data_IF_650544901881
#
_entry.id   IF_650544901881
#
_cell.length_a   1.000
_cell.length_b   1.000
_cell.length_c   1.000
_cell.angle_alpha   90.00
_cell.angle_beta   90.00
_cell.angle_gamma   90.00
#
_symmetry.space_group_name_H-M   'P 1'
#
loop_
_entity.id
_entity.type
_entity.pdbx_description
1 polymer ?
#
# COMPACT_ATOMS: atom_id res chain seq x y z
N UNK A 1 -26.17 12.70 19.88
CA UNK A 1 -25.55 11.36 19.46
C UNK A 1 -25.09 11.96 18.46
N UNK A 2 -23.69 11.57 18.47
CA UNK A 2 -23.04 11.57 17.31
C UNK A 2 -23.22 10.39 16.25
N UNK A 3 -23.21 10.98 15.09
CA UNK A 3 -23.71 9.77 14.48
C UNK A 3 -22.41 8.57 13.81
N UNK A 4 -22.31 7.10 13.84
CA UNK A 4 -21.55 6.23 13.57
C UNK A 4 -20.74 6.66 11.93
N UNK A 5 -21.58 7.26 11.08
CA UNK A 5 -20.71 7.70 9.78
C UNK A 5 -20.05 8.82 9.69
N UNK A 6 -20.88 9.89 10.90
CA UNK A 6 -19.36 10.72 11.28
C UNK A 6 -18.37 10.86 11.70
N UNK A 7 -18.46 9.81 12.66
CA UNK A 7 -17.14 9.40 13.36
C UNK A 7 -16.37 8.26 12.54
N UNK A 8 -16.85 7.59 11.84
CA UNK A 8 -16.17 7.02 10.56
C UNK A 8 -15.28 7.56 9.63
N UNK A 9 -16.34 8.70 8.94
CA UNK A 9 -15.93 9.62 8.09
C UNK A 9 -14.28 10.68 8.94
N UNK A 10 -14.61 11.03 9.85
CA UNK A 10 -13.79 11.77 10.45
C UNK A 10 -12.66 11.13 11.00
N UNK A 11 -12.79 9.99 11.46
CA UNK A 11 -10.97 9.04 11.61
C UNK A 11 -10.87 8.84 10.12
N UNK A 12 -11.22 8.67 9.12
CA UNK A 12 -10.79 8.66 7.73
C UNK A 12 -10.07 9.62 7.12
N UNK A 13 -10.60 11.02 7.09
CA UNK A 13 -10.13 12.08 7.16
C UNK A 13 -8.55 12.44 7.85
N UNK A 14 -8.77 11.92 9.03
CA UNK A 14 -7.56 12.10 9.74
C UNK A 14 -6.67 10.80 9.31
N UNK A 15 -6.69 9.84 8.62
CA UNK A 15 -6.12 9.17 8.52
C UNK A 15 -5.15 9.42 7.14
N UNK A 16 -6.30 9.79 6.26
CA UNK A 16 -5.88 10.26 4.69
C UNK A 16 -4.67 11.61 4.82
N UNK A 17 -5.10 12.42 5.87
CA UNK A 17 -4.29 13.57 6.19
C UNK A 17 -2.95 13.28 6.76
N UNK A 18 -2.99 12.51 7.90
CA UNK A 18 -1.38 11.97 8.36
C UNK A 18 -0.95 11.05 7.12
N UNK A 19 -1.50 10.40 6.44
CA UNK A 19 -1.16 9.33 4.89
C UNK A 19 -0.36 10.51 4.24
N UNK A 20 -1.14 11.37 3.55
CA UNK A 20 -0.37 12.47 2.70
C UNK A 20 0.33 13.29 3.46
N UNK A 21 0.44 13.71 4.56
CA UNK A 21 1.20 14.31 5.14
C UNK A 21 2.76 13.52 5.42
N UNK A 22 2.52 12.22 5.27
CA UNK A 22 4.17 11.14 5.23
C UNK A 22 4.78 11.88 3.81
N UNK A 23 4.12 12.46 2.87
CA UNK A 23 4.42 12.69 1.67
C UNK A 23 5.78 14.17 1.84
N UNK A 24 5.39 15.02 3.25
CA UNK A 24 6.32 16.47 2.97
C UNK A 24 7.81 15.67 4.18
N UNK A 25 7.83 14.36 4.61
CA UNK A 25 8.76 13.37 5.06
C UNK A 25 10.03 13.70 4.50
N UNK A 26 11.37 12.86 4.64
CA UNK A 26 12.18 12.53 4.15
C UNK A 26 12.14 11.23 3.82
N UNK A 27 12.36 11.00 2.53
CA UNK A 27 12.38 10.01 1.69
C UNK A 27 12.54 8.65 2.42
N UNK A 28 13.46 8.30 3.16
CA UNK A 28 13.89 7.65 4.30
C UNK A 28 12.55 7.18 5.52
N UNK A 29 12.37 7.91 5.56
CA UNK A 29 11.18 8.12 6.65
C UNK A 29 9.53 7.49 6.15
N UNK A 30 9.47 8.67 5.11
CA UNK A 30 8.46 7.50 4.03
C UNK A 30 8.47 6.55 3.88
N UNK A 31 9.22 6.15 3.29
CA UNK A 31 9.56 4.52 3.12
C UNK A 31 9.14 3.38 4.35
N UNK A 32 10.19 4.45 5.19
CA UNK A 32 9.52 3.44 6.55
C UNK A 32 8.72 3.28 6.56
N UNK A 33 7.83 4.58 6.75
CA UNK A 33 6.45 4.55 7.22
C UNK A 33 4.90 3.65 6.45
N UNK A 34 5.70 3.92 5.27
CA UNK A 34 4.55 3.30 4.00
C UNK A 34 4.96 1.68 3.81
N UNK A 35 6.52 1.37 4.42
CA UNK A 35 6.46 0.14 4.42
C UNK A 35 6.27 -0.96 5.30
N UNK A 36 6.05 -0.18 6.96
CA UNK A 36 5.30 -0.48 7.99
C UNK A 36 4.10 -0.96 7.96
N UNK A 37 3.38 0.44 6.96
CA UNK A 37 2.11 0.27 6.80
C UNK A 37 1.06 -1.11 5.96
N UNK A 38 1.93 -1.31 5.07
CA UNK A 38 2.00 -2.00 3.75
C UNK A 38 2.58 -3.25 4.80
N UNK A 39 3.14 -3.10 5.59
CA UNK A 39 3.47 -4.75 6.64
C UNK A 39 2.22 -5.30 7.32
N UNK A 40 1.76 -4.11 7.93
CA UNK A 40 0.90 -4.78 8.50
C UNK A 40 -0.61 -5.25 8.01
N UNK A 41 -0.80 -4.35 7.00
CA UNK A 41 -1.92 -4.54 5.87
C UNK A 41 -1.72 -5.78 5.20
N UNK A 42 -0.52 -6.53 4.90
CA UNK A 42 -0.37 -8.27 4.76
C UNK A 42 -0.09 -8.77 5.92
N UNK A 43 0.20 -8.71 6.96
CA UNK A 43 0.82 -9.52 8.12
C UNK A 43 -0.54 -9.65 9.01
N UNK A 44 -1.19 -9.03 9.15
CA UNK A 44 -2.45 -8.94 10.37
C UNK A 44 -3.31 -9.83 10.02
N UNK A 45 -4.11 -10.06 8.69
CA UNK A 45 -5.00 -10.26 8.11
C UNK A 45 -4.85 -11.68 8.10
N UNK A 46 -3.39 -12.36 7.68
CA UNK A 46 -2.57 -13.70 7.51
C UNK A 46 -2.50 -13.98 9.20
N UNK A 47 -2.16 -13.19 10.12
CA UNK A 47 -2.48 -13.81 11.45
C UNK A 47 -3.62 -13.98 12.00
N UNK A 48 -4.60 -13.02 11.65
CA UNK A 48 -6.02 -13.52 11.91
C UNK A 48 -6.81 -14.66 11.00
N UNK A 49 -6.17 -14.86 10.14
CA UNK A 49 -6.67 -16.23 9.64
C UNK A 49 -6.38 -17.35 9.97
N UNK A 50 -4.85 -17.44 10.58
CA UNK A 50 -4.11 -18.69 11.55
C UNK A 50 -4.73 -18.59 12.78
N UNK A 51 -5.74 -17.44 13.11
CA UNK A 51 -6.32 -17.65 14.45
C UNK A 51 -4.87 -17.27 15.40
N UNK A 52 -3.73 -16.58 15.12
CA UNK A 52 -3.14 -16.19 16.31
C UNK A 52 -3.38 -14.62 16.75
N UNK A 53 -4.09 -13.73 16.04
CA UNK A 53 -4.75 -13.16 16.80
C UNK A 53 -6.53 -12.65 16.40
N UNK A 54 -7.25 -12.29 17.44
CA UNK A 54 -8.04 -12.20 17.49
C UNK A 54 -9.14 -10.99 16.71
N UNK A 55 -8.32 -10.32 16.14
CA UNK A 55 -8.72 -8.58 15.91
C UNK A 55 -8.58 -8.92 14.10
N UNK A 56 -9.35 -8.47 13.35
CA UNK A 56 -9.08 -8.15 12.23
C UNK A 56 -9.48 -6.73 11.69
N UNK A 57 -8.85 -6.16 11.00
CA UNK A 57 -9.07 -4.78 10.21
C UNK A 57 -10.47 -4.95 9.74
N UNK A 58 -11.55 -4.23 10.46
CA UNK A 58 -13.15 -4.23 9.84
C UNK A 58 -13.32 -3.31 8.81
N UNK A 59 -14.07 -4.44 7.69
CA UNK A 59 -14.26 -3.98 6.14
C UNK A 59 -14.91 -2.41 6.44
N UNK A 60 -13.90 -1.49 6.56
CA UNK A 60 -14.39 -0.33 6.46
C UNK A 60 -13.72 -0.04 5.08
N UNK A 61 -14.74 -0.08 4.39
CA UNK A 61 -14.91 0.04 2.17
C UNK A 61 -13.47 1.14 2.23
N UNK A 62 -13.66 1.80 3.30
CA UNK A 62 -12.71 3.38 3.42
C UNK A 62 -10.80 2.89 3.68
N UNK A 63 -10.56 2.09 4.38
CA UNK A 63 -9.18 1.22 4.54
C UNK A 63 -8.83 1.34 3.55
N UNK A 64 -9.72 0.45 2.02
CA UNK A 64 -9.07 -0.14 0.71
C UNK A 64 -9.32 1.02 0.03
N UNK A 65 -9.66 2.30 0.03
CA UNK A 65 -8.87 3.73 -0.49
C UNK A 65 -7.54 4.20 0.50
N UNK A 66 -7.46 4.33 1.19
CA UNK A 66 -6.57 4.45 1.91
C UNK A 66 -5.52 3.53 1.28
N UNK A 67 -5.49 2.53 1.55
CA UNK A 67 -4.21 1.12 0.68
C UNK A 67 -4.35 2.19 -0.36
N UNK A 68 -4.96 1.97 -1.09
CA UNK A 68 -4.59 1.98 -2.63
C UNK A 68 -3.80 3.56 -3.13
N UNK A 69 -4.37 5.01 -2.28
CA UNK A 69 -3.61 5.77 -2.30
C UNK A 69 -2.05 5.46 -1.79
N UNK A 70 -1.87 5.23 -0.90
CA UNK A 70 -0.45 5.07 -0.20
C UNK A 70 0.32 4.01 -1.34
N UNK A 71 -0.20 3.04 -1.75
CA UNK A 71 0.54 2.37 -2.78
C UNK A 71 0.26 3.08 -4.12
N UNK A 72 -0.24 3.62 -4.70
CA UNK A 72 -0.43 4.30 -6.19
C UNK A 72 0.83 5.48 -5.92
N UNK A 73 0.78 6.25 -4.72
CA UNK A 73 2.14 7.24 -4.21
C UNK A 73 3.06 6.76 -4.11
N UNK A 74 3.18 5.29 -3.77
CA UNK A 74 4.44 4.56 -3.04
C UNK A 74 5.05 4.24 -4.29
N UNK A 75 4.53 3.42 -5.85
CA UNK A 75 4.70 2.69 -6.71
C UNK A 75 5.04 3.77 -7.51
N UNK A 76 4.46 5.35 -7.96
CA UNK A 76 5.34 6.30 -8.73
C UNK A 76 6.03 6.82 -7.73
N UNK A 77 6.69 6.92 -6.38
CA UNK A 77 8.26 7.28 -5.82
C UNK A 77 9.09 6.05 -6.27
N UNK A 78 8.72 5.05 -6.45
CA UNK A 78 9.69 3.94 -6.91
C UNK A 78 9.78 3.86 -8.65
N UNK A 79 8.62 4.04 -9.16
CA UNK A 79 9.38 4.06 -10.94
C UNK A 79 9.95 5.30 -10.96
N UNK A 80 9.26 6.94 -10.14
CA UNK A 80 10.53 7.79 -10.44
C UNK A 80 12.00 7.80 -10.08
N UNK A 81 12.06 7.03 -8.96
CA UNK A 81 13.69 6.79 -8.72
C UNK A 81 14.72 5.88 -9.54
N UNK A 82 13.78 4.65 -10.12
CA UNK A 82 14.31 4.27 -10.90
C UNK A 82 14.27 4.28 -12.23
N UNK A 83 13.68 5.72 -12.24
CA UNK A 83 14.36 6.48 -13.97
C UNK A 83 15.47 7.89 -13.41
N UNK A 84 15.72 7.38 -12.30
CA UNK A 84 16.96 8.44 -11.84
C UNK A 84 18.10 7.91 -11.71
N UNK A 85 18.56 6.19 -11.15
CA UNK A 85 19.20 5.28 -10.84
C UNK A 85 19.57 4.41 -12.12
N UNK A 86 20.97 4.56 -12.09
CA UNK A 86 21.92 3.71 -13.18
C UNK A 86 22.23 2.73 -12.43
N UNK A 87 22.14 1.33 -14.03
CA UNK A 87 22.46 -0.02 -13.65
C UNK A 87 21.40 -0.73 -13.41
N UNK A 88 21.22 -1.91 -12.57
CA UNK A 88 20.98 -3.26 -12.80
C UNK A 88 19.58 -2.61 -11.64
N UNK A 89 19.88 -1.65 -10.76
CA UNK A 89 19.07 -1.21 -9.23
C UNK A 89 17.78 -0.52 -10.38
N UNK A 90 17.81 0.34 -11.74
CA UNK A 90 16.65 0.80 -12.36
C UNK A 90 16.12 0.35 -12.75
N UNK A 91 15.96 -0.99 -12.75
CA UNK A 91 14.64 -2.21 -13.79
C UNK A 91 14.34 -2.62 -12.42
N UNK A 92 14.83 -2.76 -11.16
CA UNK A 92 14.10 -3.04 -9.80
C UNK A 92 13.49 -2.08 -9.45
N UNK A 93 13.44 -0.79 -9.21
CA UNK A 93 12.57 0.03 -8.63
C UNK A 93 11.33 0.31 -10.14
N UNK A 94 11.63 0.32 -11.32
CA UNK A 94 11.01 0.30 -11.84
C UNK A 94 9.89 -1.17 -12.00
N UNK A 95 10.73 -2.21 -12.39
CA UNK A 95 10.00 -3.31 -12.24
C UNK A 95 8.80 -3.07 -11.11
N UNK A 96 9.61 -3.13 -9.77
CA UNK A 96 8.93 -3.13 -8.81
C UNK A 96 8.13 -2.00 -8.76
N UNK A 97 7.93 -1.24 -8.76
CA UNK A 97 6.53 -0.37 -9.03
C UNK A 97 5.63 -0.21 -9.75
N UNK A 98 5.83 -0.94 -11.22
CA UNK A 98 4.59 -1.03 -11.83
C UNK A 98 4.05 -2.64 -11.55
N UNK A 99 4.74 -3.49 -11.23
CA UNK A 99 4.12 -4.39 -10.14
C UNK A 99 3.03 -4.37 -9.23
N UNK A 100 3.79 -3.26 -8.34
CA UNK A 100 3.14 -3.12 -6.99
C UNK A 100 1.62 -1.54 -7.93
N UNK A 101 1.95 -1.01 -8.79
CA UNK A 101 0.63 -0.48 -9.42
C UNK A 101 -0.32 -1.24 -10.05
N UNK A 102 -0.11 -2.48 -10.82
CA UNK A 102 -0.78 -3.36 -11.25
C UNK A 102 -1.47 -4.27 -10.50
N UNK A 103 -1.22 -5.18 -9.55
CA UNK A 103 -1.58 -5.50 -7.92
C UNK A 103 -2.15 -4.76 -7.02
N UNK A 104 -2.08 -3.44 -7.25
CA UNK A 104 -3.10 -2.98 -5.86
C UNK A 104 -3.83 -2.02 -6.79
N UNK A 105 -3.70 -1.32 -8.02
CA UNK A 105 -4.96 -0.62 -8.67
C UNK A 105 -5.76 -1.82 -9.37
N UNK A 106 -5.33 -2.52 -10.07
CA UNK A 106 -6.26 -3.38 -10.75
C UNK A 106 -7.48 -3.94 -9.83
N UNK A 107 -6.94 -4.78 -8.79
CA UNK A 107 -7.87 -5.36 -8.20
C UNK A 107 -8.97 -3.88 -7.59
N UNK A 108 -8.09 -2.66 -7.02
CA UNK A 108 -8.86 -1.48 -6.42
C UNK A 108 -10.09 -1.25 -7.56
N UNK A 109 -9.43 -0.93 -9.14
CA UNK A 109 -10.34 -0.30 -9.80
C UNK A 109 -11.36 -0.92 -9.92
N UNK A 110 -11.64 -2.39 -10.31
CA UNK A 110 -12.80 -3.10 -10.44
C UNK A 110 -13.21 -3.56 -9.43
N UNK A 111 -13.10 -3.07 -7.99
CA UNK A 111 -14.22 -3.49 -6.81
C UNK A 111 -14.60 -2.19 -7.04
N UNK A 112 -13.93 -0.89 -7.80
CA UNK A 112 -14.79 0.27 -7.74
C UNK A 112 -15.78 0.42 -8.87
N UNK A 113 -15.98 -1.07 -9.85
CA UNK A 113 -16.31 -1.03 -11.12
C UNK A 113 -16.37 -0.05 -11.94
N UNK A 114 -14.86 0.30 -11.91
CA UNK A 114 -14.02 1.47 -12.78
C UNK A 114 -14.09 0.46 -13.99
N UNK A 115 -13.28 -0.91 -13.87
CA UNK A 115 -12.72 -2.03 -14.79
C UNK A 115 -14.30 -2.78 -14.91
N UNK A 116 -14.67 -3.44 -16.29
CA UNK A 116 -15.54 -3.39 -16.96
C UNK A 116 -15.42 -4.82 -17.28
N UNK A 117 -13.81 -5.84 -16.84
CA UNK A 117 -13.55 -6.94 -17.09
C UNK A 117 -13.65 -7.77 -16.22
N UNK A 118 -14.34 -8.90 -15.85
CA UNK A 118 -14.57 -9.81 -14.56
C UNK A 118 -12.90 -10.21 -14.63
N UNK A 119 -12.07 -9.97 -13.73
CA UNK A 119 -10.93 -10.48 -12.66
C UNK A 119 -11.66 -11.77 -12.28
N UNK A 120 -11.07 -13.29 -12.23
CA UNK A 120 -10.96 -14.37 -11.82
C UNK A 120 -10.58 -14.16 -10.06
N UNK A 121 -11.33 -14.51 -9.44
CA UNK A 121 -11.60 -14.45 -8.26
C UNK A 121 -10.11 -15.12 -7.77
N UNK A 122 -9.44 -14.41 -7.37
CA UNK A 122 -8.21 -14.67 -6.77
C UNK A 122 -8.13 -15.03 -5.22
N UNK A 123 -7.55 -15.82 -4.64
CA UNK A 123 -7.73 -16.09 -2.77
C UNK A 123 -7.41 -14.44 -2.38
N UNK A 124 -7.70 -14.81 -1.20
CA UNK A 124 -7.19 -13.03 -0.48
C UNK A 124 -5.95 -13.02 -0.03
N UNK A 125 -5.25 -14.12 -0.03
CA UNK A 125 -3.90 -14.20 0.59
C UNK A 125 -2.79 -13.71 -0.72
N UNK A 126 -3.12 -13.94 -1.58
CA UNK A 126 -2.73 -13.33 -2.75
C UNK A 126 -2.23 -11.68 -2.70
N UNK A 127 -3.36 -11.06 -2.12
CA UNK A 127 -3.31 -9.41 -1.43
C UNK A 127 -2.55 -9.49 -0.41
N UNK A 128 -2.76 -10.08 0.52
CA UNK A 128 -1.70 -9.98 1.70
C UNK A 128 -0.41 -10.06 1.18
N UNK A 129 -0.13 -11.13 0.77
CA UNK A 129 1.36 -11.47 0.34
C UNK A 129 2.19 -10.39 -0.80
N UNK A 130 0.96 -9.78 -1.51
CA UNK A 130 1.31 -8.39 -2.84
C UNK A 130 2.31 -7.35 -1.42
N UNK A 131 1.00 -7.08 -0.42
CA UNK A 131 1.27 -6.02 0.48
C UNK A 131 2.76 -6.25 1.08
N UNK A 132 3.02 -7.67 1.49
CA UNK A 132 4.28 -8.16 2.07
C UNK A 132 5.48 -7.80 1.10
N UNK A 133 5.23 -8.37 0.14
CA UNK A 133 6.23 -8.13 -1.06
C UNK A 133 6.58 -6.85 -1.12
N UNK A 134 5.56 -6.05 -1.56
CA UNK A 134 5.94 -4.28 -1.70
C UNK A 134 6.31 -3.79 -0.19
N UNK A 135 6.23 -4.13 0.88
CA UNK A 135 6.90 -3.95 1.91
C UNK A 135 8.37 -3.89 2.23
N UNK A 136 8.62 -5.37 1.72
CA UNK A 136 9.47 -5.45 1.62
C UNK A 136 11.00 -4.99 0.69
N UNK A 137 10.38 -4.57 -0.65
CA UNK A 137 10.80 -4.07 -1.87
C UNK A 137 11.10 -1.95 -1.28
N UNK A 138 10.08 -2.09 -0.40
CA UNK A 138 10.19 -0.48 -0.21
C UNK A 138 11.57 -0.11 0.94
N UNK A 139 11.74 -1.60 2.03
CA UNK A 139 12.56 -1.24 3.16
C UNK A 139 14.15 -1.78 2.23
N UNK A 140 13.85 -2.16 1.38
CA UNK A 140 15.16 -2.56 0.03
C UNK A 140 15.55 -1.49 -0.20
N UNK A 141 14.53 -0.35 -0.84
CA UNK A 141 14.73 0.68 -1.28
C UNK A 141 15.33 1.73 -0.55
N UNK A 142 15.05 1.76 0.63
CA UNK A 142 15.54 2.62 1.89
C UNK A 142 17.46 2.85 2.02
N UNK A 143 18.02 1.06 1.88
CA UNK A 143 19.16 1.11 1.82
C UNK A 143 20.04 1.49 0.60
N UNK A 144 19.25 1.05 -0.13
CA UNK A 144 19.59 1.32 -1.61
C UNK A 144 19.56 2.76 -2.21
N UNK A 145 18.51 3.21 -1.98
CA UNK A 145 18.62 5.00 -2.17
C UNK A 145 20.06 5.58 -1.81
N UNK A 146 20.76 6.15 -2.55
CA UNK A 146 21.87 7.49 -1.86
C UNK A 146 20.62 8.33 -1.10
N UNK A 147 21.47 8.83 0.08
CA UNK A 147 20.54 9.42 1.01
C UNK A 147 20.42 11.22 0.38
N UNK A 148 19.04 11.19 0.56
CA UNK A 148 19.51 13.16 0.67
C UNK A 148 19.52 13.61 1.68
#
# INVERSE_FOLDING_TARGET
MVSEAFVTNTVTILFLSVIVGTFALPKKIRYVIHGLFLFALGLIPILYTLNVLSFTFGEAGIIKYVVAVVVVFTARSLIMEGVHEEGPMRWVSIISGIIIIILVTVPTLHKLGALTFTIPEYPQIIDQVIYIIASILLFIGIFLSKSD
#
